data_IF_025640567277
#
_entry.id   IF_025640567277
#
_cell.length_a   1.000
_cell.length_b   1.000
_cell.length_c   1.000
_cell.angle_alpha   90.00
_cell.angle_beta   90.00
_cell.angle_gamma   90.00
#
_symmetry.space_group_name_H-M   'P 1'
#
loop_
_entity.id
_entity.type
_entity.pdbx_description
1 polymer ?
#
# COMPACT_ATOMS: atom_id res chain seq x y z
N UNK A 1 24.74 0.56 -6.25
CA UNK A 1 23.19 -0.28 -5.40
C UNK A 1 23.49 -1.48 -6.41
N UNK A 2 23.11 -2.35 -5.70
CA UNK A 2 22.49 -3.84 -5.57
C UNK A 2 21.28 -3.64 -6.88
N UNK A 3 21.37 -4.25 -8.19
CA UNK A 3 20.72 -4.25 -8.86
C UNK A 3 20.14 -5.97 -9.22
N UNK A 4 18.79 -5.92 -9.32
CA UNK A 4 18.13 -6.86 -8.97
C UNK A 4 17.99 -7.43 -9.93
N UNK A 5 18.01 -8.69 -10.96
CA UNK A 5 17.92 -9.53 -12.41
C UNK A 5 16.95 -10.65 -12.12
N UNK A 6 16.38 -11.00 -12.97
CA UNK A 6 15.84 -12.29 -13.53
C UNK A 6 16.64 -13.41 -12.96
N UNK A 7 17.89 -13.65 -13.18
CA UNK A 7 19.01 -14.28 -13.08
C UNK A 7 19.24 -14.88 -11.13
N UNK A 8 18.71 -13.91 -10.84
CA UNK A 8 19.18 -13.91 -9.26
C UNK A 8 17.61 -14.82 -8.32
N UNK A 9 16.62 -15.07 -9.28
CA UNK A 9 15.59 -15.82 -8.86
C UNK A 9 15.42 -17.00 -9.09
N UNK A 10 15.24 -17.79 -7.97
CA UNK A 10 15.08 -19.30 -8.49
C UNK A 10 13.78 -19.77 -7.58
N UNK A 11 12.84 -20.08 -9.10
CA UNK A 11 11.67 -20.19 -9.12
C UNK A 11 10.77 -21.76 -8.19
N UNK A 12 9.93 -21.77 -7.39
CA UNK A 12 9.24 -23.20 -6.70
C UNK A 12 9.89 -23.94 -6.08
N UNK A 13 11.41 -22.85 -5.59
CA UNK A 13 11.69 -23.76 -4.29
C UNK A 13 11.42 -24.45 -2.93
N UNK A 14 11.63 -25.50 -2.36
CA UNK A 14 10.86 -26.15 -1.27
C UNK A 14 11.65 -25.94 -0.19
N UNK A 15 11.19 -25.88 0.94
CA UNK A 15 12.08 -25.76 2.49
C UNK A 15 10.98 -26.38 3.40
N UNK A 16 11.46 -27.52 4.44
CA UNK A 16 10.38 -27.34 5.24
C UNK A 16 10.59 -26.90 6.40
N UNK A 17 11.58 -25.79 6.45
CA UNK A 17 11.70 -24.53 7.99
C UNK A 17 12.23 -23.32 7.38
N UNK A 18 12.38 -22.32 8.23
CA UNK A 18 13.57 -21.33 7.44
C UNK A 18 14.59 -21.80 7.62
N UNK A 19 15.32 -22.82 8.26
CA UNK A 19 17.02 -22.69 8.40
C UNK A 19 17.20 -23.84 7.40
N UNK A 20 16.44 -25.27 6.59
CA UNK A 20 16.76 -25.38 5.87
C UNK A 20 16.52 -24.29 4.42
N UNK A 21 15.36 -23.23 4.26
CA UNK A 21 15.96 -21.97 3.47
C UNK A 21 16.99 -21.52 3.34
N UNK A 22 17.26 -21.27 4.47
CA UNK A 22 18.30 -20.42 5.06
C UNK A 22 19.80 -21.01 4.13
N UNK A 23 19.92 -22.07 4.66
CA UNK A 23 20.62 -23.68 4.06
C UNK A 23 21.10 -23.69 2.63
N UNK A 24 19.51 -23.68 2.19
CA UNK A 24 19.99 -23.89 0.65
C UNK A 24 19.95 -22.58 -0.10
N UNK A 25 19.59 -21.55 0.39
CA UNK A 25 20.56 -19.70 -0.18
C UNK A 25 21.90 -19.62 -0.19
N UNK A 26 22.25 -20.29 1.31
CA UNK A 26 23.92 -19.84 1.48
C UNK A 26 24.83 -20.82 0.52
N UNK A 27 24.34 -22.26 0.16
CA UNK A 27 24.70 -22.84 -0.56
C UNK A 27 24.84 -22.34 -2.62
N UNK A 28 23.43 -21.77 -2.60
CA UNK A 28 23.79 -20.98 -3.55
C UNK A 28 24.32 -20.09 -3.86
N UNK A 29 24.43 -18.65 -2.85
CA UNK A 29 25.05 -17.98 -2.66
C UNK A 29 26.88 -18.23 -3.19
N UNK A 30 27.25 -19.48 -2.22
CA UNK A 30 28.45 -20.45 -2.68
C UNK A 30 28.73 -20.26 -3.81
N UNK A 31 27.41 -21.65 -4.25
CA UNK A 31 27.87 -21.93 -6.03
C UNK A 31 28.17 -20.67 -7.02
N UNK A 32 27.20 -19.64 -6.88
CA UNK A 32 27.50 -18.45 -7.29
C UNK A 32 28.79 -17.96 -7.35
N UNK A 33 29.51 -18.15 -6.33
CA UNK A 33 31.37 -17.42 -6.00
C UNK A 33 30.63 -15.91 -5.35
N UNK A 34 29.63 -15.89 -5.12
CA UNK A 34 29.62 -14.48 -3.77
C UNK A 34 30.32 -14.44 -2.72
N UNK A 35 30.06 -16.20 -1.84
CA UNK A 35 30.57 -16.17 -0.51
C UNK A 35 31.33 -17.40 -0.10
N UNK A 36 32.58 -17.59 0.01
CA UNK A 36 33.30 -18.42 0.87
C UNK A 36 32.04 -19.80 1.21
N UNK A 37 32.58 -21.10 1.53
CA UNK A 37 32.19 -22.37 2.69
C UNK A 37 32.04 -21.65 3.73
N UNK A 38 30.71 -21.70 4.24
CA UNK A 38 30.69 -21.65 6.46
C UNK A 38 30.04 -20.08 6.72
N UNK A 39 29.88 -19.55 5.07
CA UNK A 39 28.40 -18.42 5.36
C UNK A 39 27.31 -18.49 6.00
N UNK A 40 26.97 -19.96 5.48
CA UNK A 40 25.19 -20.47 6.63
C UNK A 40 25.73 -20.21 7.77
N UNK A 41 26.35 -20.42 8.64
CA UNK A 41 27.01 -20.31 9.79
C UNK A 41 25.86 -18.44 10.54
N UNK A 42 27.07 -17.87 9.30
CA UNK A 42 26.83 -16.58 10.07
C UNK A 42 25.46 -16.68 9.57
N UNK A 43 24.36 -16.98 8.21
CA UNK A 43 23.43 -16.54 8.30
C UNK A 43 22.12 -17.10 9.45
N UNK A 44 22.27 -18.06 9.69
CA UNK A 44 21.92 -18.79 10.99
C UNK A 44 21.95 -18.21 12.13
N UNK A 45 22.95 -17.46 12.44
CA UNK A 45 23.43 -17.10 13.52
C UNK A 45 22.57 -15.63 13.69
N UNK A 46 22.57 -15.45 12.57
CA UNK A 46 21.70 -13.65 12.38
C UNK A 46 20.34 -13.79 12.77
N UNK A 47 19.80 -15.11 12.04
CA UNK A 47 18.11 -15.10 11.91
C UNK A 47 17.76 -15.44 13.40
N UNK A 48 18.83 -16.56 14.13
CA UNK A 48 18.65 -16.81 15.97
C UNK A 48 18.71 -15.65 16.60
N UNK A 49 19.61 -14.31 16.53
CA UNK A 49 19.38 -12.92 17.30
C UNK A 49 18.19 -12.11 16.65
N UNK A 50 17.51 -12.41 15.58
CA UNK A 50 16.33 -11.55 15.46
C UNK A 50 15.82 -12.25 14.29
N UNK A 51 14.26 -12.35 14.11
CA UNK A 51 13.58 -12.66 12.58
C UNK A 51 14.42 -11.80 11.56
N UNK A 52 14.64 -12.32 10.47
CA UNK A 52 14.67 -11.53 9.29
C UNK A 52 13.51 -11.25 8.30
N UNK A 53 12.41 -11.87 8.77
CA UNK A 53 11.36 -11.46 8.17
C UNK A 53 10.81 -9.92 8.34
N UNK A 54 10.46 -9.24 7.16
CA UNK A 54 10.10 -7.95 7.10
C UNK A 54 8.75 -7.87 6.79
N UNK A 55 7.96 -8.31 6.41
CA UNK A 55 6.84 -8.58 5.72
C UNK A 55 6.13 -8.86 4.38
N UNK A 56 4.70 -9.24 4.08
CA UNK A 56 3.86 -9.43 2.97
C UNK A 56 5.09 -10.38 2.51
N UNK A 57 4.98 -11.31 3.03
CA UNK A 57 5.64 -12.75 2.67
C UNK A 57 7.09 -12.51 2.39
N UNK A 58 7.76 -11.86 3.06
CA UNK A 58 9.35 -11.52 2.45
C UNK A 58 10.05 -11.59 3.50
N UNK A 59 11.66 -12.59 3.24
CA UNK A 59 12.34 -12.69 4.71
C UNK A 59 13.86 -12.17 3.46
N UNK A 60 15.07 -11.92 4.27
CA UNK A 60 15.75 -11.55 3.96
C UNK A 60 17.71 -11.73 4.80
N UNK A 61 16.95 -13.06 4.72
CA UNK A 61 18.10 -14.12 5.84
C UNK A 61 19.79 -13.06 5.44
N UNK A 62 21.20 -12.77 5.95
CA UNK A 62 22.23 -12.32 5.79
C UNK A 62 23.40 -12.64 6.85
N UNK A 63 24.66 -12.84 6.69
CA UNK A 63 25.68 -13.34 7.66
C UNK A 63 25.47 -12.08 8.54
N UNK A 64 26.50 -12.82 9.94
CA UNK A 64 26.88 -11.48 10.65
C UNK A 64 27.90 -10.86 10.63
N UNK A 65 28.49 -10.24 11.17
CA UNK A 65 30.01 -9.05 11.29
C UNK A 65 30.71 -10.31 11.30
N UNK A 66 30.74 -11.27 11.76
CA UNK A 66 31.72 -12.78 12.16
C UNK A 66 31.83 -12.94 11.08
N UNK A 67 31.16 -13.69 9.91
CA UNK A 67 31.00 -13.84 8.17
C UNK A 67 31.61 -13.03 7.50
N UNK A 68 32.30 -11.89 7.55
CA UNK A 68 32.00 -11.00 6.22
C UNK A 68 33.27 -11.19 5.70
N UNK A 69 34.47 -11.53 6.07
CA UNK A 69 35.42 -12.40 6.21
C UNK A 69 35.18 -13.09 4.28
N UNK A 70 34.41 -14.05 4.96
CA UNK A 70 33.98 -14.86 3.98
C UNK A 70 32.90 -14.49 2.81
N UNK A 71 32.73 -13.22 2.87
CA UNK A 71 31.68 -12.12 1.64
C UNK A 71 32.95 -12.32 0.46
N UNK A 72 32.79 -13.04 -0.78
CA UNK A 72 33.99 -12.37 -1.84
C UNK A 72 33.59 -11.12 -2.66
N UNK A 73 31.80 -11.41 -3.07
CA UNK A 73 31.61 -10.09 -3.95
C UNK A 73 30.10 -9.81 -3.36
N UNK A 74 29.80 -8.41 -3.01
CA UNK A 74 28.61 -8.12 -3.00
C UNK A 74 27.54 -8.68 -3.53
N UNK A 75 26.17 -9.69 -3.45
CA UNK A 75 25.45 -10.04 -4.65
C UNK A 75 24.12 -10.71 -3.73
N UNK A 76 23.19 -10.79 -4.34
CA UNK A 76 22.10 -11.84 -4.07
C UNK A 76 21.43 -13.08 -4.39
N UNK A 77 20.91 -14.02 -3.95
CA UNK A 77 20.02 -15.24 -4.33
C UNK A 77 18.77 -14.95 -4.08
N UNK A 78 17.43 -15.07 -4.55
CA UNK A 78 16.32 -15.11 -4.10
C UNK A 78 15.73 -16.61 -4.65
N UNK A 79 14.85 -16.92 -3.31
CA UNK A 79 14.21 -17.97 -3.65
C UNK A 79 12.91 -17.98 -3.70
N UNK A 80 12.14 -18.10 -4.45
CA UNK A 80 10.45 -18.42 -4.40
C UNK A 80 9.63 -19.58 -4.15
N UNK A 81 8.96 -19.28 -2.73
CA UNK A 81 8.83 -21.07 -1.79
C UNK A 81 6.75 -20.98 -2.29
N UNK A 82 6.78 -21.07 -3.69
CA UNK A 82 4.87 -21.12 -3.94
C UNK A 82 3.96 -21.82 -2.76
N UNK A 83 4.45 -22.74 -1.99
CA UNK A 83 3.79 -23.23 -0.79
C UNK A 83 4.16 -22.61 0.39
N UNK A 84 4.87 -21.51 0.29
CA UNK A 84 5.10 -20.68 1.81
C UNK A 84 6.25 -21.57 2.61
N UNK A 85 7.03 -20.99 3.74
CA UNK A 85 8.16 -21.79 4.42
C UNK A 85 7.53 -20.68 5.93
N UNK A 86 7.00 -21.59 6.77
CA UNK A 86 7.26 -20.79 8.42
C UNK A 86 8.10 -20.09 8.52
N UNK A 87 8.36 -18.63 8.41
CA UNK A 87 9.65 -18.40 9.31
C UNK A 87 9.12 -17.96 10.75
N UNK A 88 8.47 -18.58 11.41
CA UNK A 88 8.29 -18.39 12.82
C UNK A 88 7.31 -17.06 13.36
N UNK A 89 6.62 -17.34 14.26
CA UNK A 89 6.00 -15.93 15.23
C UNK A 89 4.82 -15.59 14.22
N UNK A 90 3.83 -17.18 13.45
CA UNK A 90 3.33 -17.03 12.62
C UNK A 90 2.83 -16.16 11.15
N UNK A 91 4.63 -16.04 11.14
CA UNK A 91 4.75 -15.66 9.52
C UNK A 91 5.62 -16.43 8.87
N UNK A 92 4.59 -16.58 7.09
CA UNK A 92 4.99 -17.36 6.49
C UNK A 92 5.69 -16.42 5.41
N UNK A 93 7.37 -17.00 4.65
CA UNK A 93 7.57 -16.30 3.67
C UNK A 93 7.66 -17.34 2.36
N UNK A 94 6.75 -16.45 1.55
CA UNK A 94 6.81 -16.64 0.12
C UNK A 94 8.03 -16.43 -0.49
N UNK A 95 8.84 -15.68 -0.11
CA UNK A 95 10.22 -15.14 -1.03
C UNK A 95 11.62 -14.75 0.80
N UNK A 96 12.58 -14.98 -0.02
CA UNK A 96 13.65 -14.76 0.83
C UNK A 96 14.59 -14.93 0.05
N UNK A 97 15.47 -13.40 0.25
CA UNK A 97 16.38 -12.74 -0.34
C UNK A 97 17.67 -12.70 0.53
N UNK A 98 18.30 -13.79 0.10
CA UNK A 98 19.75 -13.89 0.64
C UNK A 98 20.36 -12.44 0.02
N UNK A 99 21.27 -12.19 1.05
CA UNK A 99 22.12 -10.71 0.87
C UNK A 99 23.75 -11.67 1.07
N UNK A 100 24.88 -11.62 0.39
CA UNK A 100 25.96 -11.50 0.18
C UNK A 100 26.23 -10.14 0.60
N UNK A 101 26.82 -9.34 1.47
CA UNK A 101 27.32 -8.34 1.31
C UNK A 101 28.39 -8.29 2.89
N UNK A 102 29.53 -7.26 2.16
CA UNK A 102 30.67 -6.58 3.17
C UNK A 102 30.31 -5.93 4.84
N UNK A 103 29.63 -5.03 4.09
CA UNK A 103 29.02 -3.60 5.05
C UNK A 103 27.19 -3.85 5.15
N UNK A 104 26.78 -2.54 5.25
CA UNK A 104 25.21 -2.24 5.49
C UNK A 104 24.58 -2.13 4.33
N UNK A 105 25.03 -2.53 3.33
CA UNK A 105 24.65 -2.68 1.75
C UNK A 105 23.29 -3.37 1.89
N UNK A 106 22.84 -4.58 2.78
CA UNK A 106 21.54 -4.73 2.94
C UNK A 106 20.40 -3.66 3.28
N UNK A 107 21.14 -2.24 3.43
CA UNK A 107 19.70 -1.62 4.10
C UNK A 107 19.82 -1.04 2.43
N UNK A 108 20.65 -1.26 1.62
CA UNK A 108 20.12 -1.38 0.43
C UNK A 108 18.88 -1.60 -0.25
N UNK A 109 19.02 -2.76 -0.39
CA UNK A 109 17.78 -3.74 -0.53
C UNK A 109 17.03 -3.38 0.18
N UNK A 110 16.50 -3.28 1.62
CA UNK A 110 15.33 -2.84 1.71
C UNK A 110 15.06 -1.04 1.89
N UNK A 111 15.48 -0.20 1.39
CA UNK A 111 15.15 0.85 0.43
C UNK A 111 14.64 0.76 -0.50
N UNK A 112 15.13 -0.43 -1.54
CA UNK A 112 14.07 -0.80 -2.74
C UNK A 112 12.76 -1.79 -2.54
N UNK A 113 12.71 -2.18 -1.02
CA UNK A 113 12.17 -2.96 -0.88
C UNK A 113 10.79 -1.74 0.06
N UNK A 114 10.93 -0.93 0.59
CA UNK A 114 10.18 0.17 1.28
C UNK A 114 8.97 -0.02 0.65
N UNK A 115 8.96 0.23 -0.72
CA UNK A 115 7.65 0.35 -1.23
C UNK A 115 6.45 -1.51 -1.15
N UNK A 116 7.40 -2.10 -1.55
CA UNK A 116 6.87 -3.50 -1.01
C UNK A 116 6.17 -4.04 -0.18
N UNK A 117 6.90 -3.68 0.88
CA UNK A 117 6.75 -3.94 1.92
C UNK A 117 5.38 -3.11 2.70
N UNK A 118 4.96 -1.74 1.90
CA UNK A 118 3.85 -0.65 2.48
C UNK A 118 2.94 -0.92 1.30
N UNK A 119 3.02 -2.14 0.51
CA UNK A 119 1.75 -2.16 -0.46
C UNK A 119 1.00 -3.44 -0.13
N UNK A 120 -0.33 -3.31 -0.03
CA UNK A 120 -1.30 -4.54 0.05
C UNK A 120 -1.55 -5.37 -1.07
N UNK A 121 -1.50 -6.36 -0.99
CA UNK A 121 -1.79 -7.72 -2.32
C UNK A 121 -0.59 -8.27 -2.93
N UNK A 122 0.61 -7.91 -2.13
CA UNK A 122 2.19 -8.22 -2.00
C UNK A 122 2.40 -9.74 -1.98
N UNK A 123 1.89 -10.06 -1.40
CA UNK A 123 1.46 -11.68 0.07
C UNK A 123 1.22 -12.65 -0.93
N UNK A 124 -0.12 -12.15 -1.15
CA UNK A 124 -0.78 -13.23 -2.48
C UNK A 124 -0.31 -13.02 -3.93
N UNK A 125 0.82 -12.05 -4.40
CA UNK A 125 1.05 -11.80 -5.63
C UNK A 125 2.36 -12.83 -6.18
N UNK A 126 3.26 -12.85 -5.26
CA UNK A 126 4.24 -13.68 -4.65
C UNK A 126 3.78 -14.91 -4.53
N UNK A 127 2.90 -15.11 -3.78
CA UNK A 127 2.17 -17.39 -3.73
C UNK A 127 1.82 -17.33 -4.92
N UNK A 128 1.61 -16.38 -6.06
CA UNK A 128 1.03 -16.76 -7.36
C UNK A 128 1.86 -16.64 -8.22
N UNK A 129 3.24 -16.23 -8.00
CA UNK A 129 3.94 -15.78 -8.89
C UNK A 129 4.48 -17.74 -9.73
N UNK A 130 4.89 -17.03 -11.04
CA UNK A 130 4.92 -18.07 -11.79
C UNK A 130 5.89 -18.05 -12.84
N UNK A 131 7.20 -17.14 -12.30
CA UNK A 131 7.69 -16.51 -13.57
C UNK A 131 8.98 -15.39 -12.76
N UNK A 132 10.35 -15.73 -12.93
CA UNK A 132 11.04 -14.66 -12.51
C UNK A 132 10.57 -13.07 -13.05
N UNK A 133 10.66 -13.19 -13.78
CA UNK A 133 10.02 -11.72 -14.02
C UNK A 133 8.42 -10.87 -13.29
N UNK A 134 8.01 -12.35 -13.10
CA UNK A 134 6.64 -11.56 -12.18
C UNK A 134 6.93 -11.05 -10.96
N UNK A 135 8.16 -12.19 -10.50
CA UNK A 135 8.58 -11.47 -8.72
C UNK A 135 9.34 -10.69 -9.00
N UNK A 136 10.30 -10.45 -10.34
CA UNK A 136 10.94 -9.22 -9.93
C UNK A 136 10.54 -7.45 -10.14
N UNK A 137 9.22 -7.87 -11.26
CA UNK A 137 8.24 -6.64 -11.18
C UNK A 137 7.49 -6.99 -10.15
N UNK A 138 6.89 -7.97 -9.21
CA UNK A 138 6.48 -7.19 -8.07
C UNK A 138 7.81 -6.24 -6.68
N UNK A 139 9.40 -6.99 -6.95
CA UNK A 139 10.14 -6.58 -6.14
C UNK A 139 10.48 -4.94 -6.53
N UNK A 140 10.36 -4.45 -8.01
CA UNK A 140 10.40 -3.04 -8.39
C UNK A 140 9.67 -2.10 -8.60
N UNK A 141 8.36 -2.85 -8.37
CA UNK A 141 6.91 -2.50 -8.28
C UNK A 141 6.47 -1.90 -9.65
N UNK A 142 7.31 -2.20 -10.64
CA UNK A 142 7.04 -2.45 -12.37
C UNK A 142 5.52 -2.46 -12.46
N UNK A 143 4.96 -3.27 -12.12
CA UNK A 143 3.41 -3.80 -12.08
C UNK A 143 2.36 -3.43 -11.50
N UNK A 144 2.57 -2.28 -10.79
CA UNK A 144 1.60 -1.26 -10.38
C UNK A 144 1.01 -0.76 -11.50
N UNK A 145 0.43 -0.93 -12.60
CA UNK A 145 -0.75 -0.47 -13.53
C UNK A 145 -1.34 0.50 -12.43
N UNK A 146 -0.71 2.03 -12.35
CA UNK A 146 -2.10 2.70 -11.38
C UNK A 146 -3.39 3.07 -11.87
N UNK A 147 -4.24 3.35 -11.29
CA UNK A 147 -5.42 3.68 -11.61
C UNK A 147 -5.15 4.99 -12.85
N UNK A 148 -5.41 4.94 -13.58
CA UNK A 148 -5.77 6.38 -14.41
C UNK A 148 -6.79 7.43 -13.42
N UNK A 149 -6.35 8.13 -13.12
CA UNK A 149 -7.74 9.15 -12.65
C UNK A 149 -6.70 10.35 -11.78
N UNK A 150 -6.68 11.22 -13.29
CA UNK A 150 -6.20 12.48 -13.01
C UNK A 150 -6.92 13.67 -13.23
N UNK A 151 -6.52 14.93 -13.36
CA UNK A 151 -7.59 16.39 -13.98
C UNK A 151 -7.99 15.88 -15.06
N UNK A 152 -7.72 15.56 -16.11
CA UNK A 152 -8.02 15.10 -17.43
C UNK A 152 -9.34 14.16 -17.42
N UNK A 153 -9.69 13.26 -16.91
CA UNK A 153 -10.55 12.48 -16.72
C UNK A 153 -11.53 13.04 -16.03
N UNK A 154 -11.79 14.28 -15.85
CA UNK A 154 -12.95 15.11 -14.54
C UNK A 154 -13.53 15.86 -16.31
N UNK A 155 -14.78 15.98 -16.25
CA UNK A 155 -15.47 17.70 -16.74
C UNK A 155 -16.32 18.04 -15.64
N UNK A 156 -16.37 19.14 -15.07
CA UNK A 156 -17.04 19.65 -14.12
C UNK A 156 -17.94 20.51 -14.49
N UNK A 157 -19.14 20.81 -13.97
CA UNK A 157 -20.83 21.63 -14.63
C UNK A 157 -20.45 21.15 -16.14
N UNK A 158 -21.05 20.19 -16.42
CA UNK A 158 -21.40 19.85 -17.99
C UNK A 158 -22.86 20.46 -18.03
N UNK A 159 -23.16 20.93 -19.24
CA UNK A 159 -24.58 21.32 -19.65
C UNK A 159 -25.34 20.25 -19.70
N UNK A 160 -25.93 19.61 -19.45
CA UNK A 160 -26.63 18.26 -19.81
C UNK A 160 -27.89 17.89 -18.93
N UNK A 161 -28.57 17.24 -19.86
CA UNK A 161 -29.60 16.50 -18.89
C UNK A 161 -30.10 15.73 -19.01
N UNK A 162 -29.30 14.23 -19.46
CA UNK A 162 -29.53 12.79 -19.80
C UNK A 162 -28.26 12.53 -19.48
N UNK A 163 -28.81 10.86 -18.87
CA UNK A 163 -27.39 10.22 -18.48
C UNK A 163 -26.65 9.96 -19.96
N UNK A 164 -27.18 9.60 -20.72
CA UNK A 164 -26.94 8.72 -21.91
C UNK A 164 -25.78 9.59 -22.61
N UNK A 165 -25.34 11.38 -22.55
CA UNK A 165 -24.85 12.11 -22.76
C UNK A 165 -23.64 12.11 -21.79
N UNK A 166 -24.15 12.40 -20.86
CA UNK A 166 -22.80 11.99 -19.66
C UNK A 166 -22.13 10.49 -19.82
N UNK A 167 -22.50 9.88 -19.68
CA UNK A 167 -21.86 8.40 -19.84
C UNK A 167 -20.63 7.89 -21.75
N UNK A 168 -21.48 9.52 -22.54
CA UNK A 168 -20.67 9.80 -23.61
C UNK A 168 -19.41 10.29 -23.19
N UNK A 169 -19.37 11.20 -22.57
CA UNK A 169 -18.37 12.00 -21.83
C UNK A 169 -17.67 11.88 -21.28
N UNK A 170 -17.93 10.85 -20.34
CA UNK A 170 -16.74 10.10 -19.53
C UNK A 170 -16.12 9.09 -20.28
N UNK A 171 -16.93 8.07 -21.36
CA UNK A 171 -15.94 7.10 -22.02
C UNK A 171 -15.44 8.12 -23.17
N UNK A 172 -15.53 9.46 -23.55
CA UNK A 172 -14.94 10.23 -24.60
C UNK A 172 -13.45 10.74 -23.75
N UNK A 173 -13.24 10.71 -22.18
CA UNK A 173 -12.37 11.34 -21.57
C UNK A 173 -11.26 9.94 -21.37
N UNK A 174 -11.51 9.05 -21.31
CA UNK A 174 -11.35 7.64 -20.98
C UNK A 174 -10.40 7.37 -22.42
N UNK A 175 -11.30 6.95 -23.61
CA UNK A 175 -10.44 7.37 -24.76
C UNK A 175 -9.49 8.13 -25.26
N UNK A 176 -9.60 9.50 -24.64
CA UNK A 176 -8.59 10.56 -25.30
C UNK A 176 -7.45 10.19 -23.84
N UNK A 177 -8.06 9.76 -23.65
CA UNK A 177 -6.72 9.30 -22.07
C UNK A 177 -5.68 7.55 -22.53
N UNK A 178 -6.52 7.04 -23.45
CA UNK A 178 -5.95 5.73 -24.45
C UNK A 178 -6.29 4.50 -23.57
N UNK A 179 -7.20 5.05 -22.14
CA UNK A 179 -7.45 4.22 -21.39
C UNK A 179 -8.34 3.26 -21.79
N UNK A 180 -9.02 3.17 -22.97
CA UNK A 180 -10.45 1.84 -23.64
C UNK A 180 -10.62 2.28 -25.15
N UNK A 181 -11.17 1.74 -26.16
CA UNK A 181 -11.14 1.64 -27.17
C UNK A 181 -12.38 1.93 -27.54
N UNK A 182 -13.05 1.40 -29.05
CA UNK A 182 -14.46 1.76 -29.26
C UNK A 182 -15.14 0.80 -28.84
N UNK A 183 -15.13 -0.48 -28.42
CA UNK A 183 -15.55 -1.12 -27.75
C UNK A 183 -16.38 -0.77 -26.62
N UNK A 184 -15.36 -0.38 -25.27
CA UNK A 184 -15.83 0.14 -24.76
C UNK A 184 -16.49 1.49 -24.57
N UNK A 185 -16.55 2.41 -25.45
CA UNK A 185 -17.68 2.88 -25.40
C UNK A 185 -18.90 2.98 -26.17
N UNK A 186 -19.13 1.45 -26.84
CA UNK A 186 -20.37 1.08 -27.71
C UNK A 186 -21.01 0.54 -26.39
N UNK A 187 -20.36 -0.18 -25.63
CA UNK A 187 -21.02 -0.94 -24.16
C UNK A 187 -21.33 -0.35 -23.40
N UNK A 188 -20.41 1.51 -23.09
CA UNK A 188 -21.14 1.91 -21.68
C UNK A 188 -21.87 2.32 -22.47
N UNK A 189 -22.14 3.49 -23.25
CA UNK A 189 -23.54 3.99 -23.99
C UNK A 189 -24.78 3.04 -23.74
N UNK A 190 -24.76 1.99 -24.23
CA UNK A 190 -25.88 0.98 -23.85
C UNK A 190 -26.12 0.84 -22.70
N UNK A 191 -25.49 1.09 -21.50
CA UNK A 191 -26.01 0.80 -20.09
C UNK A 191 -26.91 1.50 -19.18
N UNK A 192 -27.86 1.24 -18.71
CA UNK A 192 -27.97 2.10 -17.73
C UNK A 192 -27.03 2.41 -16.58
N UNK A 193 -26.86 3.62 -16.28
CA UNK A 193 -26.03 3.63 -14.69
C UNK A 193 -26.96 3.74 -13.68
N UNK A 194 -25.90 3.10 -12.75
CA UNK A 194 -27.12 3.20 -11.57
C UNK A 194 -26.71 4.04 -10.44
N UNK A 195 -28.07 4.91 -9.85
CA UNK A 195 -27.73 5.61 -8.61
C UNK A 195 -27.98 4.95 -7.40
N UNK A 196 -26.66 5.72 -6.89
CA UNK A 196 -25.93 5.24 -5.33
C UNK A 196 -26.35 5.99 -3.86
N UNK A 197 -26.88 7.48 -4.11
CA UNK A 197 -27.46 8.35 -3.32
C UNK A 197 -26.60 9.66 -3.37
N UNK A 198 -27.26 10.79 -3.11
CA UNK A 198 -26.80 11.72 -3.25
C UNK A 198 -26.57 12.09 -4.24
N UNK A 199 -27.16 12.35 -5.34
CA UNK A 199 -27.36 12.60 -6.66
C UNK A 199 -26.39 11.90 -7.56
N UNK A 200 -25.36 10.77 -7.24
CA UNK A 200 -24.30 10.26 -7.65
C UNK A 200 -24.95 9.08 -8.51
N UNK A 201 -24.52 8.95 -9.60
CA UNK A 201 -24.74 7.44 -10.38
C UNK A 201 -23.27 6.83 -10.55
N UNK A 202 -23.19 5.75 -10.85
CA UNK A 202 -21.75 4.73 -11.46
C UNK A 202 -22.46 4.19 -12.72
N UNK A 203 -21.47 4.08 -13.50
CA UNK A 203 -21.48 3.26 -14.78
C UNK A 203 -20.15 2.24 -14.54
N UNK A 204 -20.27 1.42 -15.37
CA UNK A 204 -18.99 0.53 -15.96
C UNK A 204 -18.88 -0.36 -16.80
N UNK A 205 -17.45 -0.70 -17.03
CA UNK A 205 -17.33 -1.50 -18.10
C UNK A 205 -15.95 -2.13 -17.93
N UNK A 206 -15.84 -3.23 -18.39
CA UNK A 206 -14.41 -4.14 -18.48
C UNK A 206 -14.33 -4.40 -20.03
N UNK A 207 -15.01 -4.34 -20.86
CA UNK A 207 -14.83 -4.40 -22.30
C UNK A 207 -14.47 -3.15 -22.66
N UNK A 208 -13.57 -3.10 -24.22
CA UNK A 208 -12.69 -2.80 -24.66
C UNK A 208 -11.63 -2.00 -23.48
N UNK A 209 -11.62 -2.28 -22.02
CA UNK A 209 -10.52 -2.02 -21.29
C UNK A 209 -9.20 -2.51 -21.57
N UNK A 210 -7.77 -1.32 -22.28
CA UNK A 210 -6.27 -1.03 -22.09
C UNK A 210 -5.94 -0.77 -20.90
N UNK A 211 -6.39 0.03 -19.66
CA UNK A 211 -5.83 0.12 -18.22
C UNK A 211 -7.17 1.00 -17.76
N UNK A 212 -7.05 -0.20 -16.01
CA UNK A 212 -7.93 0.34 -15.40
C UNK A 212 -8.07 1.80 -15.33
N UNK A 213 -8.75 2.75 -14.88
CA UNK A 213 -9.24 3.84 -15.30
C UNK A 213 -10.65 5.00 -14.69
N UNK A 214 -10.84 5.80 -14.11
CA UNK A 214 -11.79 6.53 -13.80
C UNK A 214 -12.07 7.65 -14.63
N UNK A 215 -13.73 8.23 -14.64
CA UNK A 215 -13.84 9.49 -15.13
C UNK A 215 -14.97 10.11 -14.31
N UNK A 216 -14.99 11.10 -13.87
CA UNK A 216 -16.36 12.03 -13.41
C UNK A 216 -16.93 12.91 -14.31
N UNK A 217 -18.01 13.30 -14.71
CA UNK A 217 -18.75 14.02 -15.16
C UNK A 217 -19.89 14.54 -13.70
N UNK A 218 -19.68 15.95 -13.58
CA UNK A 218 -20.74 17.11 -12.42
C UNK A 218 -21.55 17.35 -13.96
N UNK A 219 -22.30 17.58 -12.75
CA UNK A 219 -23.40 18.30 -14.23
C UNK A 219 -23.66 20.10 -13.64
N UNK A 220 -23.95 20.79 -14.64
CA UNK A 220 -24.01 22.65 -14.53
C UNK A 220 -25.59 23.30 -13.50
N UNK A 221 -26.47 22.03 -13.83
CA UNK A 221 -27.47 21.55 -13.09
C UNK A 221 -28.17 20.56 -12.82
N UNK A 222 -28.73 20.67 -11.34
CA UNK A 222 -29.53 19.28 -11.12
C UNK A 222 -30.59 18.94 -12.12
N UNK A 223 -30.81 18.29 -12.30
CA UNK A 223 -31.98 17.31 -13.30
C UNK A 223 -31.97 16.01 -12.55
N UNK A 224 -33.21 15.71 -12.83
CA UNK A 224 -33.55 14.18 -12.17
C UNK A 224 -33.95 13.11 -13.32
N UNK A 225 -33.50 11.90 -13.09
CA UNK A 225 -33.86 11.10 -13.78
C UNK A 225 -34.29 9.41 -13.02
N UNK A 226 -35.42 8.91 -13.62
CA UNK A 226 -35.94 7.52 -12.64
C UNK A 226 -36.24 8.03 -11.48
N UNK A 227 -37.13 9.60 -11.17
CA UNK A 227 -37.34 9.72 -9.77
C UNK A 227 -36.05 10.33 -8.83
N UNK A 228 -34.72 9.90 -9.29
CA UNK A 228 -33.61 10.29 -8.90
C UNK A 228 -32.68 11.60 -9.44
N UNK A 229 -32.42 12.31 -8.19
CA UNK A 229 -31.13 13.55 -8.67
C UNK A 229 -30.39 13.30 -9.14
N UNK A 230 -29.48 13.74 -10.45
CA UNK A 230 -28.56 13.86 -10.83
C UNK A 230 -27.60 14.53 -11.04
N UNK A 231 -26.53 14.82 -10.06
CA UNK A 231 -25.28 15.78 -9.89
C UNK A 231 -23.82 15.57 -10.40
N UNK A 232 -23.85 13.91 -10.86
CA UNK A 232 -22.82 13.42 -11.46
C UNK A 232 -22.90 11.70 -11.85
N UNK A 233 -21.71 11.48 -12.63
CA UNK A 233 -21.76 10.10 -13.01
C UNK A 233 -20.46 9.84 -12.74
N UNK A 234 -19.66 8.79 -12.30
CA UNK A 234 -19.17 8.14 -12.18
C UNK A 234 -18.46 6.96 -13.19
N UNK A 235 -17.81 6.94 -13.86
CA UNK A 235 -17.68 5.67 -14.80
C UNK A 235 -16.21 4.93 -14.62
N UNK A 236 -16.19 3.82 -14.09
CA UNK A 236 -15.37 2.57 -14.16
C UNK A 236 -14.79 1.93 -15.28
N UNK A 237 -14.03 2.26 -16.04
CA UNK A 237 -12.96 1.02 -16.76
C UNK A 237 -11.90 -0.17 -16.02
N UNK A 238 -13.01 -1.10 -15.86
CA UNK A 238 -12.44 -1.99 -15.05
C UNK A 238 -11.47 -3.16 -15.57
N UNK A 239 -10.24 -3.32 -15.56
CA UNK A 239 -9.33 -4.60 -15.87
C UNK A 239 -8.72 -4.86 -14.40
N UNK A 240 -8.25 -4.27 -13.86
CA UNK A 240 -7.48 -4.68 -12.19
C UNK A 240 -8.57 -4.60 -11.39
N UNK A 241 -7.88 -4.29 -10.25
CA UNK A 241 -8.82 -4.39 -8.74
C UNK A 241 -8.51 -2.80 -8.13
N UNK A 242 -7.63 -2.23 -9.23
CA UNK A 242 -6.85 -0.80 -8.42
C UNK A 242 -7.68 0.49 -8.19
N UNK A 243 -9.33 0.40 -8.98
CA UNK A 243 -10.68 1.37 -9.11
C UNK A 243 -11.19 0.65 -7.59
N UNK A 244 -10.73 -0.09 -6.87
CA UNK A 244 -11.38 -1.01 -5.62
C UNK A 244 -11.88 0.42 -4.42
N UNK A 245 -10.33 0.69 -4.23
CA UNK A 245 -9.76 1.74 -3.13
C UNK A 245 -11.08 3.04 -3.45
N UNK A 246 -11.26 3.35 -4.75
CA UNK A 246 -11.75 4.59 -5.00
C UNK A 246 -12.96 4.66 -5.04
N UNK A 247 -13.87 3.40 -5.10
CA UNK A 247 -14.80 2.81 -5.18
C UNK A 247 -15.22 3.31 -3.03
N UNK A 248 -14.26 2.44 -2.61
CA UNK A 248 -13.86 2.50 -0.84
C UNK A 248 -14.45 4.08 -0.58
N UNK A 249 -13.21 4.97 -1.15
CA UNK A 249 -14.06 6.14 -0.82
C UNK A 249 -14.96 6.73 -1.21
N UNK A 250 -15.74 6.49 -2.67
CA UNK A 250 -16.93 7.08 -2.81
C UNK A 250 -17.90 6.43 -1.83
N UNK A 251 -17.60 5.56 -1.17
CA UNK A 251 -18.41 4.48 -0.35
C UNK A 251 -18.35 5.39 1.24
N UNK A 252 -17.61 5.83 1.55
CA UNK A 252 -16.97 6.55 2.60
C UNK A 252 -17.57 7.88 2.63
N UNK A 253 -17.66 8.57 1.38
CA UNK A 253 -18.17 9.94 1.62
C UNK A 253 -19.71 9.70 1.32
N UNK A 254 -20.21 8.84 0.90
CA UNK A 254 -21.81 8.65 0.69
C UNK A 254 -22.09 8.46 2.57
N UNK A 255 -21.67 7.40 2.92
CA UNK A 255 -22.08 7.16 4.15
C UNK A 255 -21.72 8.81 5.39
N UNK A 256 -20.72 8.97 5.23
CA UNK A 256 -20.65 10.66 5.71
C UNK A 256 -21.25 11.97 5.27
N UNK A 257 -22.26 11.74 4.23
CA UNK A 257 -23.04 12.53 3.49
C UNK A 257 -22.41 13.76 3.06
N UNK A 258 -21.33 13.74 2.33
CA UNK A 258 -19.99 14.71 1.82
C UNK A 258 -19.97 14.12 0.31
N UNK A 259 -20.59 13.27 -0.19
CA UNK A 259 -20.25 13.07 -2.23
C UNK A 259 -20.81 14.84 -2.33
N UNK A 260 -21.81 15.26 -1.73
CA UNK A 260 -21.76 17.09 -2.79
C UNK A 260 -20.64 17.79 -2.71
N UNK A 261 -19.92 17.84 -1.50
CA UNK A 261 -18.45 18.58 -1.60
C UNK A 261 -18.06 18.06 -2.95
N UNK A 262 -17.73 16.49 -3.77
CA UNK A 262 -17.44 16.17 -4.80
C UNK A 262 -17.81 16.81 -6.04
N UNK A 263 -19.23 17.38 -5.62
CA UNK A 263 -19.83 18.18 -6.59
C UNK A 263 -19.40 19.10 -6.96
N UNK A 264 -19.11 19.91 -5.86
CA UNK A 264 -18.41 21.76 -5.78
C UNK A 264 -17.14 21.69 -6.05
N UNK A 265 -16.27 20.75 -6.10
CA UNK A 265 -14.70 20.48 -6.06
C UNK A 265 -14.41 21.18 -6.82
N UNK A 266 -12.91 21.60 -7.18
CA UNK A 266 -11.82 21.65 -8.06
C UNK A 266 -11.76 20.21 -8.91
N UNK A 267 -11.17 20.26 -9.84
CA UNK A 267 -10.51 18.70 -10.46
C UNK A 267 -9.46 18.09 -9.87
N UNK A 268 -8.98 18.35 -8.96
CA UNK A 268 -7.71 18.15 -8.43
C UNK A 268 -7.77 17.83 -7.24
N UNK A 269 -9.08 18.72 -6.77
CA UNK A 269 -9.53 18.13 -4.86
C UNK A 269 -10.51 17.28 -5.35
N UNK A 270 -11.37 17.13 -6.64
CA UNK A 270 -12.20 15.80 -6.86
C UNK A 270 -11.07 14.51 -6.85
N UNK A 271 -10.05 14.50 -7.79
CA UNK A 271 -9.52 13.21 -7.38
C UNK A 271 -8.71 13.05 -6.23
N UNK A 272 -7.97 13.69 -5.50
CA UNK A 272 -7.53 13.88 -4.45
C UNK A 272 -9.03 13.06 -3.34
N UNK A 273 -9.91 13.63 -3.44
CA UNK A 273 -11.56 12.99 -2.60
C UNK A 273 -11.57 11.78 -2.68
N UNK A 274 -11.41 11.40 -4.21
CA UNK A 274 -11.98 9.76 -4.74
C UNK A 274 -10.30 8.64 -4.87
N UNK A 275 -8.90 9.52 -4.34
CA UNK A 275 -7.95 8.51 -4.42
C UNK A 275 -7.60 8.71 -3.11
N UNK A 276 -7.33 9.22 -2.30
CA UNK A 276 -6.39 9.43 -0.67
C UNK A 276 -7.77 9.00 0.02
N UNK A 277 -6.91 8.07 0.61
CA UNK A 277 -8.12 7.02 1.38
C UNK A 277 -7.99 7.81 2.34
N UNK A 278 -9.40 7.62 3.02
CA UNK A 278 -10.13 8.78 4.29
C UNK A 278 -10.58 7.27 4.85
N UNK A 279 -10.07 7.19 6.14
CA UNK A 279 -9.99 5.74 6.73
C UNK A 279 -11.35 6.42 7.88
N UNK A 280 -12.35 5.31 7.59
CA UNK A 280 -13.84 5.79 8.50
C UNK A 280 -12.93 5.77 9.83
N UNK A 281 -13.67 6.19 10.63
CA UNK A 281 -13.09 6.32 12.41
C UNK A 281 -13.30 7.40 13.06
N UNK A 282 -12.98 7.14 14.36
CA UNK A 282 -12.94 8.20 15.50
C UNK A 282 -11.93 8.73 15.13
N UNK A 283 -11.47 10.29 15.16
CA UNK A 283 -10.22 10.75 15.58
C UNK A 283 -10.16 12.10 16.13
N UNK A 284 -8.80 12.13 16.76
CA UNK A 284 -8.38 13.00 17.74
C UNK A 284 -6.92 13.47 17.70
N UNK A 285 -7.00 14.40 17.87
CA UNK A 285 -4.89 15.33 17.67
C UNK A 285 -4.46 15.65 19.03
N UNK A 286 -3.46 14.84 18.74
CA UNK A 286 -2.55 15.04 20.33
C UNK A 286 -1.46 15.93 19.69
N UNK A 287 -0.91 17.07 21.14
CA UNK A 287 0.22 17.46 20.23
C UNK A 287 1.44 16.97 21.63
N UNK A 288 2.96 16.99 21.04
CA UNK A 288 3.59 15.80 21.11
C UNK A 288 4.84 16.59 22.12
N UNK A 289 4.77 16.36 23.33
CA UNK A 289 5.70 17.33 24.44
C UNK A 289 7.09 16.91 24.63
N UNK A 290 6.92 15.54 24.17
CA UNK A 290 8.61 14.93 24.29
C UNK A 290 9.66 15.93 23.62
N UNK A 291 10.98 16.48 24.29
CA UNK A 291 12.29 17.07 24.24
C UNK A 291 12.21 16.50 22.49
N UNK A 292 12.83 15.17 22.19
CA UNK A 292 13.20 14.97 21.32
C UNK A 292 12.45 14.34 20.58
N UNK A 293 11.14 14.62 20.21
CA UNK A 293 9.78 13.95 19.56
C UNK A 293 9.79 12.51 19.57
N UNK A 294 9.40 11.92 18.73
CA UNK A 294 9.01 9.97 18.46
C UNK A 294 10.43 9.66 18.16
N UNK A 295 11.34 9.44 19.03
CA UNK A 295 12.32 8.37 18.57
C UNK A 295 12.20 7.36 19.33
N UNK A 296 12.91 6.23 18.78
CA UNK A 296 12.61 4.48 19.00
C UNK A 296 12.12 4.23 20.24
N UNK A 297 12.51 5.02 21.52
CA UNK A 297 11.94 5.02 23.17
C UNK A 297 10.55 5.40 23.37
N UNK A 298 10.33 6.50 23.10
CA UNK A 298 8.51 6.88 23.13
C UNK A 298 7.66 6.39 21.77
N UNK A 299 8.27 5.95 20.68
CA UNK A 299 7.69 5.42 19.80
C UNK A 299 7.65 4.10 19.79
N UNK A 300 8.16 3.02 20.57
CA UNK A 300 8.10 1.82 21.51
C UNK A 300 7.07 1.69 21.95
N UNK A 301 6.55 2.86 22.94
CA UNK A 301 5.51 2.92 23.98
C UNK A 301 3.93 3.40 23.34
N UNK A 302 4.19 4.02 22.28
CA UNK A 302 3.33 4.36 21.45
C UNK A 302 2.74 3.09 21.05
N UNK A 303 3.25 2.63 20.42
CA UNK A 303 3.28 1.56 19.38
C UNK A 303 2.90 0.25 20.13
N UNK A 304 3.43 0.07 22.04
CA UNK A 304 3.18 -0.96 22.57
C UNK A 304 1.25 -0.58 23.18
N UNK A 305 1.16 0.88 23.64
CA UNK A 305 -0.38 1.04 23.66
C UNK A 305 -1.02 0.58 22.28
N UNK A 306 -0.78 0.72 21.06
CA UNK A 306 -1.79 1.02 20.08
C UNK A 306 -1.73 -0.33 19.81
N UNK A 307 -0.80 -1.23 20.00
CA UNK A 307 -0.87 -3.33 20.00
C UNK A 307 -1.95 -3.36 20.51
N UNK A 308 -2.34 -2.98 21.94
CA UNK A 308 -3.50 -3.77 22.99
C UNK A 308 -4.63 -3.28 22.55
N UNK A 309 -5.27 -2.79 21.45
CA UNK A 309 -6.48 -2.58 21.12
C UNK A 309 -6.77 -3.58 19.71
N UNK A 310 -8.01 -3.58 19.66
CA UNK A 310 -8.17 -4.92 18.19
C UNK A 310 -8.39 -4.09 17.07
N UNK A 311 -9.21 -2.52 17.24
CA UNK A 311 -8.89 -1.42 16.49
C UNK A 311 -8.00 -1.37 15.11
N UNK A 312 -8.00 -0.97 14.23
CA UNK A 312 -6.93 -0.56 13.37
C UNK A 312 -6.92 1.22 13.41
N UNK A 313 -5.34 1.03 13.92
CA UNK A 313 -4.87 2.96 14.53
C UNK A 313 -3.89 2.86 13.31
N UNK A 314 -4.17 4.27 13.02
CA UNK A 314 -3.48 5.09 12.24
C UNK A 314 -2.95 6.57 12.73
N UNK A 315 -1.83 6.73 12.56
CA UNK A 315 -1.32 8.41 12.66
C UNK A 315 -0.92 9.15 11.70
N UNK A 316 -0.76 10.23 11.67
CA UNK A 316 -0.30 11.95 10.65
C UNK A 316 0.13 12.46 11.49
N UNK A 317 1.23 12.59 10.82
CA UNK A 317 1.78 14.19 11.69
C UNK A 317 1.22 15.56 10.51
N UNK A 318 0.41 16.09 11.41
CA UNK A 318 -0.59 17.20 10.31
C UNK A 318 0.42 18.59 10.81
N UNK A 319 1.25 18.52 11.42
CA UNK A 319 2.10 20.09 11.57
C UNK A 319 3.27 19.76 10.35
N UNK A 320 3.38 18.51 9.88
CA UNK A 320 4.76 18.57 8.94
C UNK A 320 4.26 18.05 7.39
N UNK A 321 2.80 18.00 7.43
CA UNK A 321 2.12 17.23 5.83
C UNK A 321 3.00 16.08 5.89
N UNK A 322 2.35 14.96 6.90
CA UNK A 322 3.25 13.60 6.52
C UNK A 322 1.78 12.99 6.10
N UNK A 323 2.71 11.35 5.44
CA UNK A 323 1.51 10.77 4.72
C UNK A 323 0.72 9.94 6.11
N UNK A 324 -0.39 9.18 6.10
CA UNK A 324 -0.99 8.33 7.13
C UNK A 324 -0.19 6.94 7.35
N UNK A 325 0.15 6.26 8.17
CA UNK A 325 0.96 5.45 8.53
C UNK A 325 0.26 4.68 9.77
N UNK A 326 0.68 3.28 10.40
CA UNK A 326 -0.14 2.13 10.94
C UNK A 326 0.45 2.57 12.11
N UNK A 327 -0.40 3.20 13.27
CA UNK A 327 0.39 3.05 14.32
C UNK A 327 1.07 1.95 15.43
N UNK A 328 0.16 0.96 14.80
CA UNK A 328 1.44 -0.49 15.56
C UNK A 328 2.84 -0.72 15.10
N UNK A 329 3.14 -0.03 13.88
CA UNK A 329 4.02 -0.24 13.46
C UNK A 329 5.46 1.20 14.41
N UNK A 330 5.99 0.76 14.88
CA UNK A 330 7.17 1.26 15.34
C UNK A 330 8.21 2.22 13.73
N UNK A 331 8.61 1.10 13.11
CA UNK A 331 9.76 1.39 11.80
C UNK A 331 8.70 2.84 10.99
N UNK A 332 7.63 2.90 10.65
CA UNK A 332 6.60 3.74 10.41
C UNK A 332 6.13 5.07 11.05
N UNK A 333 5.88 4.88 12.60
CA UNK A 333 5.77 5.48 13.28
C UNK A 333 7.09 6.86 13.50
N UNK A 334 8.63 6.12 13.38
CA UNK A 334 9.78 6.56 13.45
C UNK A 334 10.05 7.62 12.15
N UNK A 335 9.20 6.96 11.17
CA UNK A 335 9.73 8.05 9.88
C UNK A 335 8.66 8.90 9.26
N UNK A 336 7.48 9.46 10.44
CA UNK A 336 7.10 10.45 10.46
C UNK A 336 7.58 11.37 10.88
N UNK A 337 8.85 11.20 11.21
CA UNK A 337 10.09 12.81 12.14
C UNK A 337 8.92 13.54 12.42
N UNK A 338 8.37 13.26 13.77
CA UNK A 338 7.80 14.14 14.94
C UNK A 338 8.54 14.40 15.29
N UNK A 339 8.56 15.99 15.86
CA UNK A 339 9.40 16.83 16.99
C UNK A 339 8.38 17.14 17.82
N UNK A 340 8.84 17.82 19.01
CA UNK A 340 8.00 18.74 19.80
C UNK A 340 7.69 19.71 19.37
N UNK A 341 6.30 19.56 20.00
CA UNK A 341 5.41 20.51 19.61
C UNK A 341 4.53 20.54 18.35
N UNK A 342 4.95 19.06 17.65
CA UNK A 342 3.96 18.68 16.50
C UNK A 342 2.80 18.02 16.77
N UNK A 343 1.29 18.29 16.43
CA UNK A 343 0.39 18.02 16.10
C UNK A 343 0.40 16.55 15.33
N UNK A 344 -0.31 15.30 15.84
CA UNK A 344 -0.23 14.28 15.55
C UNK A 344 -1.82 13.93 15.42
N UNK A 345 -2.75 13.50 14.44
CA UNK A 345 -3.89 13.08 14.40
C UNK A 345 -4.09 11.68 13.92
N UNK A 346 -4.59 10.96 15.24
CA UNK A 346 -4.72 9.56 15.19
C UNK A 346 -6.25 9.21 14.46
N UNK A 347 -6.30 8.24 14.11
CA UNK A 347 -7.55 8.01 13.65
C UNK A 347 -7.95 5.76 14.05
N UNK A 348 -8.69 6.12 14.32
CA UNK A 348 -9.11 4.79 14.87
C UNK A 348 -10.66 4.38 14.28
N UNK A 349 -10.71 3.04 13.92
CA UNK A 349 -11.06 1.90 13.43
C UNK A 349 -11.63 0.23 13.81
N UNK A 350 -12.88 0.76 14.47
CA UNK A 350 -13.24 -1.02 15.15
C UNK A 350 -14.25 -0.63 16.92
N UNK A 351 -14.69 -1.85 17.13
CA UNK A 351 -15.25 -1.77 18.39
C UNK A 351 -14.54 -1.18 19.69
N UNK A 352 -13.12 -0.80 19.75
CA UNK A 352 -12.54 -0.29 20.90
C UNK A 352 -11.64 0.99 20.25
N UNK A 353 -12.17 1.44 19.34
CA UNK A 353 -11.80 2.46 18.61
C UNK A 353 -11.79 3.98 19.90
N UNK A 354 -12.72 4.58 20.37
CA UNK A 354 -12.98 5.30 21.39
C UNK A 354 -11.80 5.33 22.61
N UNK A 355 -12.03 4.02 22.75
CA UNK A 355 -10.70 3.42 23.87
C UNK A 355 -9.61 3.66 23.66
N UNK A 356 -9.07 3.19 22.51
CA UNK A 356 -7.83 3.48 21.60
C UNK A 356 -7.29 4.40 22.15
N UNK A 357 -8.13 5.39 21.43
CA UNK A 357 -7.59 6.63 21.19
C UNK A 357 -7.48 7.36 22.55
N UNK A 358 -8.25 7.18 23.19
CA UNK A 358 -8.69 7.69 24.97
C UNK A 358 -6.46 7.11 25.87
N UNK A 359 -6.83 6.12 25.23
CA UNK A 359 -5.14 5.39 25.62
C UNK A 359 -4.07 5.86 25.43
N UNK A 360 -4.20 5.85 23.98
CA UNK A 360 -2.93 6.87 23.38
C UNK A 360 -2.82 8.36 23.74
N UNK A 361 -4.34 9.12 24.00
CA UNK A 361 -3.78 10.53 24.36
C UNK A 361 -3.54 10.62 26.02
N UNK A 362 -3.86 9.67 26.83
CA UNK A 362 -3.40 9.30 28.02
C UNK A 362 -2.12 8.98 27.99
N UNK A 363 -1.58 8.57 27.06
CA UNK A 363 -0.19 7.84 26.87
C UNK A 363 0.65 8.76 26.64
N UNK A 364 0.19 9.62 25.79
CA UNK A 364 1.23 10.99 24.84
C UNK A 364 1.24 11.91 26.36
N UNK A 365 -0.46 12.46 27.18
CA UNK A 365 -0.39 13.44 28.64
C UNK A 365 1.14 12.97 29.24
N UNK A 366 1.13 11.89 29.62
CA UNK A 366 2.16 11.10 30.62
C UNK A 366 3.49 11.49 29.79
N UNK A 367 3.72 11.77 28.80
CA UNK A 367 5.40 11.76 27.98
C UNK A 367 5.74 10.48 27.30
N UNK A 368 4.98 9.52 27.43
CA UNK A 368 5.30 8.28 26.34
C UNK A 368 6.89 7.72 27.61
N UNK A 369 6.48 7.83 28.63
CA UNK A 369 7.73 7.45 29.49
C UNK A 369 9.27 8.23 29.82
N UNK A 370 9.29 9.19 29.31
CA UNK A 370 10.22 10.44 29.56
C UNK A 370 8.94 11.74 30.24
N UNK A 371 8.31 11.70 30.60
CA UNK A 371 7.90 12.65 31.07
C UNK A 371 7.98 12.81 32.75
#
# INVERSE_FOLDING_TARGET
>A
MLELTTQDILLGKHASNKEEAIKHIATDLVSKGLVADGYEHGMLAREQQNSTFLGNGIAIPHGTTDTRDLVKQTGVQIHHFANGVDWGDGNTAFLAIGIAAKSGEHLGILKQLTHVLSSDGVEESLKNAKSAEQVLAILTGENQQTLLFDEACITLHFPVTDLTSMSAVCAGKLKNARAVNHEFVADLVAKAPTHIGQGMWVTSSSKGVNQTALSLVTVESEFHQYGHPVKGLLTVAGKGTEYIEALNNVTNLLISNKLGDVFNASAADAVKMLLEVRQSGLSETFKIKNAHGLHARPGALLVSVAKTFDSQIWVTNVTAEGKQVNAKSLMKVIALGVKQGHELAFVAEGADAQQALDAIGVAISNGLGEG
#
